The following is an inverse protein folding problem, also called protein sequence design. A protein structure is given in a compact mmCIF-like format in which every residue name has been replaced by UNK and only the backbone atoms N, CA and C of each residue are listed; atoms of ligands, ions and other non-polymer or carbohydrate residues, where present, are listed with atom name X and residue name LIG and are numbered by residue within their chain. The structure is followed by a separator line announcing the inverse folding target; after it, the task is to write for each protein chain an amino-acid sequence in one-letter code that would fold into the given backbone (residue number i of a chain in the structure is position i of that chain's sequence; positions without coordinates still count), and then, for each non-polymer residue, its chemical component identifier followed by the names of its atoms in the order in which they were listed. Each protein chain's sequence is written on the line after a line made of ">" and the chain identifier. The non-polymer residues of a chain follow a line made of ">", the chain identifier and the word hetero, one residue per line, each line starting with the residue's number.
data_IF_409562365668
#
_entry.id   IF_409562365668
#
_cell.length_a   1.000
_cell.length_b   1.000
_cell.length_c   1.000
_cell.angle_alpha   90.00
_cell.angle_beta   90.00
_cell.angle_gamma   90.00
#
_symmetry.space_group_name_H-M   'P 1'
#
loop_
_entity.id
_entity.type
_entity.pdbx_description
1 polymer ?
#
# COMPACT_ATOMS: atom_id res chain seq x y z
N UNK A 1 -3.03 -9.76 -1.47
CA UNK A 1 -4.35 -9.34 -0.85
C UNK A 1 -5.26 -8.31 -2.08
N UNK A 2 -6.62 -8.68 -1.89
CA UNK A 2 -7.48 -7.90 -2.42
C UNK A 2 -7.77 -6.62 -2.24
N UNK A 3 -7.04 -5.35 -3.08
CA UNK A 3 -6.94 -4.22 -2.79
C UNK A 3 -8.08 -3.23 -3.18
N UNK A 4 -8.66 -3.91 -4.21
CA UNK A 4 -9.35 -3.04 -5.35
C UNK A 4 -10.71 -2.22 -4.71
N UNK A 5 -11.42 -2.80 -3.34
CA UNK A 5 -12.88 -2.65 -3.08
C UNK A 5 -12.15 -1.57 -2.08
N UNK A 6 -10.43 -1.31 -1.54
CA UNK A 6 -10.11 -0.40 -0.31
C UNK A 6 -9.39 0.49 -1.23
N UNK A 7 -9.82 0.57 -2.19
CA UNK A 7 -8.68 1.82 -2.63
C UNK A 7 -8.81 3.38 -2.19
N UNK A 8 -10.18 3.96 -1.88
CA UNK A 8 -10.41 4.68 -1.05
C UNK A 8 -9.81 4.73 0.36
N UNK A 9 -10.11 3.88 1.22
CA UNK A 9 -9.11 3.68 2.80
C UNK A 9 -7.23 3.67 2.40
N UNK A 10 -6.89 3.14 1.38
CA UNK A 10 -5.60 3.11 1.14
C UNK A 10 -5.16 4.36 0.90
N UNK A 11 -6.30 5.30 -0.02
CA UNK A 11 -5.52 6.56 0.08
C UNK A 11 -5.74 7.57 1.07
N UNK A 12 -6.21 7.45 1.94
CA UNK A 12 -6.70 7.66 3.40
C UNK A 12 -5.45 7.56 4.00
N UNK A 13 -4.67 6.54 3.88
CA UNK A 13 -2.87 6.90 4.36
C UNK A 13 -2.10 7.65 4.15
N UNK A 14 -2.82 7.78 3.02
CA UNK A 14 -1.43 8.75 2.06
C UNK A 14 -1.40 10.16 2.03
N UNK A 15 -0.37 11.14 2.07
CA UNK A 15 0.15 12.63 2.18
C UNK A 15 0.33 12.78 0.55
N UNK A 16 -0.32 13.75 0.52
CA UNK A 16 0.03 14.06 -1.30
C UNK A 16 1.31 14.88 -1.52
N UNK A 17 1.87 14.20 -2.29
CA UNK A 17 3.23 14.91 -2.68
C UNK A 17 2.71 16.08 -3.46
N UNK A 18 2.93 17.50 -3.06
CA UNK A 18 2.82 18.50 -3.55
C UNK A 18 3.65 18.69 -4.85
N UNK A 19 5.22 18.26 -5.00
CA UNK A 19 5.97 17.70 -6.40
C UNK A 19 5.46 17.52 -7.29
N UNK A 20 4.64 16.57 -7.63
CA UNK A 20 4.01 15.53 -8.55
C UNK A 20 2.97 16.71 -9.06
N UNK A 21 2.14 17.97 -8.39
CA UNK A 21 1.57 18.99 -9.41
C UNK A 21 2.10 20.53 -9.57
N UNK A 22 3.59 20.27 -9.72
CA UNK A 22 4.36 20.98 -10.22
C UNK A 22 3.99 20.95 -11.68
N UNK A 23 4.39 22.58 -12.41
CA UNK A 23 4.11 22.41 -13.82
C UNK A 23 5.38 21.34 -14.97
N UNK A 24 4.86 21.10 -15.86
CA UNK A 24 6.44 19.73 -16.61
C UNK A 24 7.88 20.92 -16.62
N UNK A 25 7.47 22.25 -16.78
CA UNK A 25 8.78 22.82 -16.86
C UNK A 25 9.39 23.08 -15.38
N UNK A 26 8.69 23.07 -14.24
CA UNK A 26 9.26 23.44 -13.03
C UNK A 26 9.71 22.03 -13.06
N UNK A 27 9.23 20.32 -13.03
CA UNK A 27 9.70 19.17 -12.93
C UNK A 27 11.24 19.12 -13.64
N UNK A 28 10.98 19.57 -14.95
CA UNK A 28 12.17 19.43 -15.58
C UNK A 28 13.42 20.42 -15.45
N UNK A 29 13.10 21.76 -14.91
CA UNK A 29 13.96 22.15 -14.03
C UNK A 29 14.98 21.67 -12.54
N UNK A 30 14.41 21.36 -12.08
CA UNK A 30 14.54 20.01 -10.87
C UNK A 30 15.35 18.94 -11.49
N UNK A 31 15.83 18.71 -12.67
CA UNK A 31 16.99 17.85 -13.42
C UNK A 31 16.74 16.38 -12.08
N UNK A 32 15.18 15.75 -12.38
CA UNK A 32 15.46 14.54 -11.38
C UNK A 32 15.72 13.50 -11.97
N UNK A 33 16.17 13.43 -13.34
CA UNK A 33 16.38 12.88 -14.10
C UNK A 33 15.06 11.51 -14.94
N UNK A 34 14.53 10.41 -14.78
CA UNK A 34 13.60 9.43 -14.95
C UNK A 34 13.33 9.08 -13.79
N UNK A 35 13.39 9.68 -12.47
CA UNK A 35 12.53 9.77 -11.60
C UNK A 35 11.56 9.40 -11.23
N UNK A 36 10.59 8.67 -10.64
CA UNK A 36 9.32 8.43 -10.72
C UNK A 36 8.89 9.62 -8.99
N UNK A 37 7.95 10.35 -9.92
CA UNK A 37 7.00 11.57 -8.51
C UNK A 37 5.86 10.66 -8.34
N UNK A 38 5.51 9.78 -7.30
CA UNK A 38 4.23 9.37 -6.63
C UNK A 38 3.70 10.93 -6.28
N UNK A 39 1.96 10.57 -7.24
CA UNK A 39 1.57 11.30 -6.16
C UNK A 39 0.60 11.70 -4.84
N UNK A 40 1.07 10.18 -4.12
CA UNK A 40 0.98 10.08 -2.92
C UNK A 40 2.25 9.53 -2.28
N UNK A 41 2.53 9.75 -0.95
CA UNK A 41 3.30 8.81 -0.03
C UNK A 41 2.50 8.33 0.92
N UNK A 42 2.41 7.28 1.29
CA UNK A 42 2.31 6.30 2.30
C UNK A 42 3.22 5.94 3.37
N UNK A 43 3.40 6.70 4.20
CA UNK A 43 4.08 6.62 5.70
C UNK A 43 3.65 4.82 6.09
N UNK A 44 4.56 4.54 7.05
CA UNK A 44 4.58 3.35 7.75
C UNK A 44 3.69 3.56 8.59
N UNK A 45 2.68 2.77 9.01
CA UNK A 45 1.48 2.48 9.80
C UNK A 45 1.49 1.40 10.74
N UNK A 46 1.06 1.17 12.04
CA UNK A 46 0.66 -0.01 12.69
C UNK A 46 -0.19 -0.59 11.94
N UNK A 47 0.03 -2.06 12.01
CA UNK A 47 -0.82 -2.83 11.67
C UNK A 47 -1.29 -3.88 12.13
N UNK A 48 -2.28 -3.91 12.17
CA UNK A 48 -3.50 -5.23 13.00
C UNK A 48 -4.28 -6.25 12.04
N UNK A 49 -4.16 -7.43 12.52
CA UNK A 49 -4.63 -8.57 11.38
C UNK A 49 -5.93 -8.74 12.41
N UNK A 50 -7.52 -8.90 11.93
CA UNK A 50 -7.96 -9.19 12.64
C UNK A 50 -9.14 -10.24 11.95
N UNK A 51 -9.26 -11.46 12.80
CA UNK A 51 -9.85 -12.45 12.42
C UNK A 51 -11.33 -12.43 12.94
N UNK A 52 -12.43 -12.48 11.55
CA UNK A 52 -13.67 -12.19 11.16
C UNK A 52 -14.20 -13.54 11.48
N UNK A 53 -14.58 -14.68 12.08
CA UNK A 53 -15.44 -15.55 11.82
C UNK A 53 -16.93 -15.26 12.01
N UNK A 54 -17.35 -13.89 11.76
CA UNK A 54 -19.11 -14.18 11.76
C UNK A 54 -18.85 -13.05 10.12
N UNK A 55 -17.90 -13.14 9.16
CA UNK A 55 -17.94 -12.78 7.78
C UNK A 55 -18.75 -13.04 7.31
N UNK A 56 -19.79 -12.80 6.23
CA UNK A 56 -20.96 -13.64 5.55
C UNK A 56 -20.31 -13.94 4.47
N UNK A 57 -19.06 -13.77 3.85
CA UNK A 57 -18.20 -14.59 2.82
C UNK A 57 -17.34 -15.61 2.74
N UNK A 58 -16.49 -15.22 4.29
CA UNK A 58 -16.07 -16.48 4.36
C UNK A 58 -15.31 -16.44 6.07
N UNK A 59 -16.11 -17.49 7.04
CA UNK A 59 -15.70 -17.24 8.49
C UNK A 59 -14.25 -17.16 8.55
N UNK A 60 -13.12 -17.84 7.95
CA UNK A 60 -11.71 -17.44 8.16
C UNK A 60 -10.97 -16.19 7.56
N UNK A 61 -11.64 -15.20 7.07
CA UNK A 61 -11.14 -14.14 6.66
C UNK A 61 -10.59 -13.51 7.62
N UNK A 62 -9.30 -13.27 7.76
CA UNK A 62 -8.42 -12.30 7.91
C UNK A 62 -8.21 -10.49 7.51
N UNK A 63 -9.07 -9.77 8.73
CA UNK A 63 -8.84 -8.56 7.76
C UNK A 63 -7.58 -7.97 8.12
N UNK A 64 -7.21 -6.95 6.99
CA UNK A 64 -5.84 -6.17 7.54
C UNK A 64 -6.05 -4.72 7.64
N UNK A 65 -5.68 -4.18 9.00
CA UNK A 65 -5.71 -2.59 9.10
C UNK A 65 -4.40 -2.26 9.07
N UNK A 66 -4.55 -0.90 8.62
CA UNK A 66 -2.93 -0.26 8.61
C UNK A 66 -3.76 1.35 9.30
N UNK A 67 -3.01 1.56 10.66
CA UNK A 67 -3.19 3.03 11.03
C UNK A 67 -4.84 3.03 11.28
N UNK A 68 -5.48 1.96 11.35
CA UNK A 68 -7.41 1.72 11.65
C UNK A 68 -7.95 1.76 10.58
N UNK A 69 -7.50 1.70 9.41
CA UNK A 69 -8.25 1.65 7.93
C UNK A 69 -7.93 -0.32 7.29
N UNK A 70 -9.10 -0.20 6.99
CA UNK A 70 -9.58 -1.40 6.48
C UNK A 70 -8.73 -1.31 5.25
N UNK A 71 -7.54 -1.90 4.77
CA UNK A 71 -7.09 -1.78 3.48
C UNK A 71 -7.18 -3.13 2.34
N UNK A 72 -7.80 -4.31 3.14
CA UNK A 72 -7.98 -5.32 2.47
C UNK A 72 -8.20 -7.08 3.25
N UNK A 73 -8.41 -7.81 2.84
CA UNK A 73 -8.56 -9.28 3.46
C UNK A 73 -6.94 -10.12 3.18
N UNK A 74 -6.38 -10.90 3.81
CA UNK A 74 -5.25 -11.73 3.47
C UNK A 74 -6.16 -12.88 2.75
N UNK A 75 -5.52 -13.23 1.44
CA UNK A 75 -5.77 -14.12 0.68
C UNK A 75 -6.33 -15.28 1.48
N UNK A 76 -7.30 -16.05 0.63
CA UNK A 76 -7.63 -17.32 0.93
C UNK A 76 -6.78 -18.51 1.52
N UNK A 77 -5.94 -18.74 0.54
CA UNK A 77 -5.11 -19.34 0.54
C UNK A 77 -3.84 -19.86 1.23
N UNK A 78 -3.45 -18.13 2.00
CA UNK A 78 -2.82 -17.44 2.66
C UNK A 78 -3.38 -17.78 4.73
N UNK A 79 -4.51 -17.63 4.30
CA UNK A 79 -5.19 -17.04 6.00
C UNK A 79 -5.20 -18.50 6.64
N UNK A 80 -5.24 -19.45 6.60
CA UNK A 80 -4.58 -20.78 7.64
C UNK A 80 -3.08 -20.37 7.90
N UNK A 81 -1.87 -20.64 7.19
CA UNK A 81 -0.70 -20.41 7.30
C UNK A 81 -0.96 -18.73 8.61
N UNK A 82 -1.80 -17.79 8.15
CA UNK A 82 -1.43 -16.39 8.73
C UNK A 82 -2.21 -16.61 10.27
N UNK A 83 -3.50 -17.36 10.40
CA UNK A 83 -3.72 -17.64 11.54
C UNK A 83 -3.21 -18.74 12.52
N UNK A 84 -2.14 -19.83 11.76
CA UNK A 84 -1.45 -20.35 12.77
C UNK A 84 0.04 -19.69 13.49
N UNK A 85 0.28 -18.66 12.64
CA UNK A 85 1.61 -17.90 12.71
C UNK A 85 1.24 -17.14 14.76
N UNK A 86 -0.56 -16.26 13.94
CA UNK A 86 -0.85 -15.34 15.12
C UNK A 86 -0.82 -16.03 16.48
N UNK A 87 -1.62 -17.66 16.33
CA UNK A 87 -2.15 -18.27 17.53
C UNK A 87 -0.92 -18.84 18.21
N UNK A 88 0.30 -19.20 17.56
CA UNK A 88 1.52 -19.91 17.95
C UNK A 88 2.51 -18.21 19.01
N UNK A 89 2.17 -17.19 18.31
CA UNK A 89 3.31 -15.86 18.75
C UNK A 89 4.35 -16.04 18.19
N UNK A 90 4.56 -16.65 17.06
CA UNK A 90 6.16 -16.66 16.72
C UNK A 90 6.40 -16.03 15.88
N UNK A 91 5.82 -14.32 15.85
CA UNK A 91 6.35 -13.39 15.17
C UNK A 91 6.79 -11.98 16.35
N UNK A 92 7.93 -11.54 15.78
CA UNK A 92 8.74 -10.36 16.07
C UNK A 92 8.03 -8.83 15.80
N UNK A 93 7.17 -8.63 14.69
CA UNK A 93 6.69 -7.69 14.31
C UNK A 93 6.11 -8.13 13.01
N UNK A 94 5.18 -6.93 12.43
CA UNK A 94 4.17 -6.86 11.36
C UNK A 94 4.50 -5.42 10.51
N UNK A 95 4.68 -5.76 9.63
CA UNK A 95 5.16 -4.89 8.88
C UNK A 95 4.28 -4.52 7.62
N UNK A 96 4.21 -2.94 6.72
CA UNK A 96 3.33 -2.78 5.89
C UNK A 96 4.30 -2.01 4.83
N UNK A 97 4.33 -2.53 3.22
CA UNK A 97 4.58 -1.49 2.53
C UNK A 97 3.32 -0.92 1.49
N UNK A 98 3.19 0.35 1.01
CA UNK A 98 1.86 0.38 0.32
C UNK A 98 2.89 1.30 -1.00
N UNK A 99 2.38 0.83 -2.24
CA UNK A 99 3.51 1.24 -3.54
C UNK A 99 2.07 1.37 -4.37
N UNK A 100 2.69 1.89 -5.73
CA UNK A 100 1.99 2.24 -7.03
C UNK A 100 1.24 3.20 -7.01
N UNK A 101 0.26 3.31 -8.10
CA UNK A 101 -0.32 4.97 -7.55
C UNK A 101 0.31 5.67 -9.26
N UNK A 102 -0.39 6.84 -9.22
CA UNK A 102 -0.29 7.70 -10.09
C UNK A 102 0.93 8.26 -10.04
N UNK A 103 2.25 8.79 -11.20
CA UNK A 103 3.56 8.98 -10.40
C UNK A 103 3.54 10.16 -12.17
N UNK A 104 4.67 10.60 -12.29
CA UNK A 104 5.38 11.89 -13.44
C UNK A 104 6.53 10.75 -13.19
N UNK A 105 7.27 11.30 -14.44
CA UNK A 105 8.00 10.99 -15.12
C UNK A 105 8.61 12.43 -15.90
N UNK A 106 10.20 12.56 -15.71
CA UNK A 106 10.76 13.56 -16.68
C UNK A 106 11.59 13.32 -17.93
N UNK A 107 10.79 12.64 -18.67
CA UNK A 107 11.96 11.81 -19.40
C UNK A 107 12.98 12.47 -20.12
N UNK A 108 14.23 12.21 -19.76
CA UNK A 108 15.44 12.97 -20.24
C UNK A 108 15.58 13.89 -20.37
N UNK A 109 14.97 14.53 -19.05
CA UNK A 109 14.42 16.09 -18.75
C UNK A 109 13.94 17.23 -19.94
N UNK A 110 13.05 16.29 -21.19
CA UNK A 110 12.49 16.88 -21.86
C UNK A 110 11.23 17.06 -22.15
N UNK A 111 10.43 15.84 -21.33
CA UNK A 111 8.79 15.95 -21.38
C UNK A 111 8.72 15.62 -20.23
N UNK A 112 7.76 15.12 -19.97
CA UNK A 112 6.74 14.66 -18.58
C UNK A 112 5.51 14.23 -19.17
N UNK A 113 5.42 12.57 -18.60
CA UNK A 113 4.94 11.57 -19.29
C UNK A 113 3.60 11.14 -18.03
N UNK A 114 2.56 11.15 -17.53
CA UNK A 114 1.72 10.94 -16.25
C UNK A 114 1.78 9.19 -16.70
N UNK A 115 1.91 8.25 -15.40
CA UNK A 115 1.67 6.90 -15.87
C UNK A 115 0.88 6.50 -14.50
N UNK A 116 0.53 5.63 -14.13
CA UNK A 116 -0.28 4.52 -13.32
C UNK A 116 -0.11 3.44 -13.24
N UNK A 117 0.66 3.06 -11.95
CA UNK A 117 0.69 1.54 -11.42
C UNK A 117 -0.43 1.20 -10.67
N UNK A 118 -1.10 -0.37 -10.80
CA UNK A 118 -1.35 -0.98 -9.34
C UNK A 118 -1.12 -0.33 -8.16
N UNK A 119 -2.20 0.17 -7.44
CA UNK A 119 -1.78 -0.10 -5.55
C UNK A 119 -1.84 -1.25 -5.01
N UNK A 120 -0.47 -1.73 -4.61
CA UNK A 120 -0.16 -2.46 -3.98
C UNK A 120 -0.04 -2.67 -2.56
N UNK A 121 -0.72 -3.10 -1.44
CA UNK A 121 0.07 -3.29 -0.22
C UNK A 121 0.88 -4.38 0.47
N UNK A 122 1.60 -4.53 0.76
CA UNK A 122 2.50 -6.14 1.04
C UNK A 122 2.60 -6.10 2.37
N UNK A 123 2.27 -7.11 3.31
CA UNK A 123 2.44 -7.39 4.48
C UNK A 123 3.45 -8.37 4.85
N UNK A 124 4.30 -7.82 5.88
CA UNK A 124 5.78 -8.32 5.85
C UNK A 124 5.49 -9.27 7.55
N UNK A 125 5.14 -10.36 7.65
CA UNK A 125 5.12 -10.85 9.25
C UNK A 125 6.61 -11.56 9.55
N UNK A 126 7.41 -10.28 10.33
CA UNK A 126 8.86 -10.92 11.10
C UNK A 126 8.62 -11.93 11.97
N UNK A 127 9.57 -13.46 11.66
CA UNK A 127 9.69 -14.78 12.39
C UNK A 127 10.49 -14.15 13.82
N UNK A 128 10.47 -14.58 14.77
CA UNK A 128 11.15 -14.71 16.59
C UNK A 128 12.29 -14.89 15.72
#
# INVERSE_FOLDING_TARGET
>A
MGTKYYLQNIYHLGTINRQFYLSDADLIKCNLGDKRIFEYYFPKGPVELIEEPNNPHDPNAIAVKIAGELVGYIAKEETMQVKTLLRNGHFASITSFISGGRYKTAISNKRVEVFENKITVTIYIHHK
#
